data_IF_810643430094
#
_entry.id   IF_810643430094
#
_cell.length_a   1.000
_cell.length_b   1.000
_cell.length_c   1.000
_cell.angle_alpha   90.00
_cell.angle_beta   90.00
_cell.angle_gamma   90.00
#
_symmetry.space_group_name_H-M   'P 1'
#
loop_
_entity.id
_entity.type
_entity.pdbx_description
1 polymer ?
#
# COMPACT_ATOMS: atom_id res chain seq x y z
N UNK A 1 -13.64 -44.98 -1.08
CA UNK A 1 -12.74 -43.60 -0.25
C UNK A 1 -13.77 -42.89 -0.06
N UNK A 2 -14.09 -42.82 1.29
CA UNK A 2 -15.32 -42.07 1.61
C UNK A 2 -14.89 -40.51 2.17
N UNK A 3 -15.19 -39.48 1.45
CA UNK A 3 -14.52 -37.84 1.63
C UNK A 3 -15.40 -38.18 3.14
N UNK A 4 -14.76 -37.53 4.05
CA UNK A 4 -15.17 -37.24 5.89
C UNK A 4 -15.89 -35.66 5.26
N UNK A 5 -17.22 -35.48 5.26
CA UNK A 5 -18.15 -34.34 5.40
C UNK A 5 -17.56 -33.35 6.25
N UNK A 6 -16.50 -32.57 6.58
CA UNK A 6 -16.19 -31.54 6.93
C UNK A 6 -17.69 -30.61 7.60
N UNK A 7 -18.03 -31.24 8.77
CA UNK A 7 -19.37 -29.67 9.08
C UNK A 7 -19.47 -28.36 8.69
N UNK A 8 -19.75 -27.19 7.89
CA UNK A 8 -19.88 -26.15 7.35
C UNK A 8 -19.13 -25.30 8.76
N UNK A 9 -19.90 -25.50 10.10
CA UNK A 9 -19.70 -24.82 11.29
C UNK A 9 -18.35 -25.09 12.28
N UNK A 10 -17.86 -26.32 11.73
CA UNK A 10 -16.64 -26.71 12.00
C UNK A 10 -15.54 -25.60 11.03
N UNK A 11 -15.56 -25.53 9.90
CA UNK A 11 -15.12 -24.39 9.07
C UNK A 11 -14.89 -23.00 9.07
N UNK A 12 -16.03 -22.62 9.56
CA UNK A 12 -16.45 -21.50 9.91
C UNK A 12 -15.63 -20.91 11.47
N UNK A 13 -15.75 -21.86 12.07
CA UNK A 13 -15.35 -21.53 13.24
C UNK A 13 -13.75 -21.52 13.63
N UNK A 14 -13.38 -22.39 12.67
CA UNK A 14 -11.77 -22.33 12.85
C UNK A 14 -11.38 -20.47 11.76
N UNK A 15 -12.45 -20.52 10.50
CA UNK A 15 -12.15 -19.19 10.31
C UNK A 15 -12.56 -18.11 11.22
N UNK A 16 -13.35 -18.01 12.19
CA UNK A 16 -13.24 -17.07 12.98
C UNK A 16 -12.29 -17.02 13.72
N UNK A 17 -12.26 -18.24 14.01
CA UNK A 17 -10.91 -18.41 15.45
C UNK A 17 -9.10 -17.47 14.19
N UNK A 18 -9.10 -18.30 13.50
CA UNK A 18 -7.86 -17.31 12.65
C UNK A 18 -8.00 -16.01 12.60
N UNK A 19 -9.12 -15.33 12.09
CA UNK A 19 -9.50 -13.60 11.51
C UNK A 19 -9.41 -13.10 13.25
N UNK A 20 -10.08 -13.54 13.95
CA UNK A 20 -9.89 -13.30 15.75
C UNK A 20 -8.92 -13.20 16.30
N UNK A 21 -7.99 -14.00 15.96
CA UNK A 21 -6.46 -14.14 16.40
C UNK A 21 -5.14 -13.01 15.71
N UNK A 22 -5.72 -13.30 14.10
CA UNK A 22 -4.81 -12.41 13.55
C UNK A 22 -5.13 -10.90 13.47
N UNK A 23 -6.78 -10.78 13.91
CA UNK A 23 -6.76 -9.33 14.83
C UNK A 23 -6.45 -8.66 16.04
N UNK A 24 -5.84 -9.41 16.62
CA UNK A 24 -5.55 -9.57 18.23
C UNK A 24 -4.29 -8.97 18.41
N UNK A 25 -3.34 -10.49 17.54
CA UNK A 25 -1.95 -10.98 17.42
C UNK A 25 -1.95 -10.32 16.24
N UNK A 26 -1.35 -9.29 15.08
CA UNK A 26 -0.75 -9.03 14.13
C UNK A 26 0.07 -9.92 13.95
N UNK A 27 0.48 -11.19 13.55
CA UNK A 27 1.22 -11.90 13.10
C UNK A 27 2.64 -11.72 12.36
N UNK A 28 2.38 -10.41 11.34
CA UNK A 28 2.83 -9.85 10.72
C UNK A 28 2.54 -10.81 9.27
N UNK A 29 1.93 -10.46 7.81
CA UNK A 29 2.45 -11.03 6.88
C UNK A 29 2.97 -11.61 6.78
N UNK A 30 3.32 -12.82 6.48
CA UNK A 30 4.94 -12.89 6.02
C UNK A 30 5.35 -12.62 4.76
N UNK A 31 5.37 -11.64 4.35
CA UNK A 31 5.41 -11.37 2.96
C UNK A 31 7.26 -10.67 2.60
N UNK A 32 7.58 -11.77 2.15
CA UNK A 32 9.16 -11.74 2.02
C UNK A 32 9.38 -10.38 0.83
N UNK A 33 9.77 -9.55 1.48
CA UNK A 33 10.05 -8.49 0.65
C UNK A 33 10.89 -8.38 -0.53
N UNK A 34 10.40 -8.43 -2.19
CA UNK A 34 11.23 -8.76 -2.75
C UNK A 34 11.95 -8.04 -3.04
N UNK A 35 13.15 -8.28 -3.74
CA UNK A 35 14.23 -7.39 -4.52
C UNK A 35 13.70 -6.31 -5.11
N UNK A 36 12.87 -6.46 -5.82
CA UNK A 36 12.16 -5.03 -6.48
C UNK A 36 11.31 -4.54 -5.67
N UNK A 37 10.88 -4.29 -4.43
CA UNK A 37 10.53 -3.82 -3.20
C UNK A 37 11.67 -2.97 -2.63
N UNK A 38 12.61 -3.39 -2.64
CA UNK A 38 14.00 -3.02 -1.90
C UNK A 38 14.42 -2.08 -2.64
N UNK A 39 14.84 -2.50 -3.58
CA UNK A 39 15.46 -1.57 -5.13
C UNK A 39 14.60 -0.07 -5.44
N UNK A 40 13.18 -0.03 -5.03
CA UNK A 40 12.24 0.63 -5.08
C UNK A 40 12.21 1.61 -3.84
N UNK A 41 12.46 1.00 -3.00
CA UNK A 41 12.32 1.73 -1.23
C UNK A 41 14.33 2.37 -1.49
N UNK A 42 14.87 1.82 -1.84
CA UNK A 42 15.99 2.26 -1.65
C UNK A 42 16.34 3.56 -2.86
N UNK A 43 15.66 3.54 -3.68
CA UNK A 43 15.69 4.52 -5.11
C UNK A 43 15.74 5.62 -4.59
N UNK A 44 14.26 6.19 -3.25
CA UNK A 44 13.62 7.10 -2.97
C UNK A 44 14.50 7.43 -1.10
N UNK A 45 15.19 6.80 -1.16
CA UNK A 45 16.65 6.48 -0.15
C UNK A 45 17.71 7.51 -0.38
N UNK A 46 18.35 6.78 -1.19
CA UNK A 46 19.44 7.22 -2.08
C UNK A 46 19.52 8.70 -2.99
N UNK A 47 18.57 9.71 -3.06
CA UNK A 47 18.22 10.88 -3.49
C UNK A 47 18.61 11.91 -2.44
N UNK A 48 19.67 12.77 -3.27
CA UNK A 48 19.66 13.89 -2.53
C UNK A 48 18.76 14.47 -1.61
N UNK A 49 19.24 14.83 -0.69
CA UNK A 49 18.26 15.77 0.41
C UNK A 49 17.50 17.00 -0.45
N UNK A 50 16.04 17.59 -0.45
CA UNK A 50 15.95 18.21 -1.32
C UNK A 50 15.40 17.80 -2.44
N UNK A 51 15.55 16.73 -2.85
CA UNK A 51 15.13 16.72 -4.68
C UNK A 51 13.62 17.16 -5.20
N UNK A 52 13.10 17.06 -6.15
CA UNK A 52 12.48 17.28 -6.52
C UNK A 52 11.56 15.56 -7.29
N UNK A 53 10.76 15.22 -7.04
CA UNK A 53 9.83 13.95 -7.25
C UNK A 53 8.98 14.30 -8.11
N UNK A 54 8.95 14.27 -9.51
CA UNK A 54 8.02 14.14 -10.34
C UNK A 54 7.04 12.80 -10.20
N UNK A 55 5.98 13.14 -9.88
CA UNK A 55 5.03 11.74 -9.90
C UNK A 55 3.98 11.73 -10.33
N UNK A 56 3.10 11.38 -10.37
CA UNK A 56 1.40 11.03 -11.10
C UNK A 56 1.98 9.46 -12.23
N UNK A 57 0.47 9.47 -12.50
CA UNK A 57 0.35 8.37 -13.42
C UNK A 57 -1.29 8.74 -14.67
N UNK A 58 -1.21 7.56 -15.20
CA UNK A 58 -2.48 7.03 -15.64
C UNK A 58 -3.04 6.02 -14.35
N UNK A 59 -4.25 5.99 -13.99
CA UNK A 59 -4.84 5.18 -13.34
C UNK A 59 -6.55 4.71 -13.91
N UNK A 60 -6.85 3.44 -13.03
CA UNK A 60 -7.92 3.22 -13.55
C UNK A 60 -8.78 2.58 -12.18
N UNK A 61 -10.06 2.95 -12.05
CA UNK A 61 -10.39 2.44 -11.12
C UNK A 61 -10.61 1.32 -9.97
N UNK A 62 -10.63 0.26 -10.95
CA UNK A 62 -10.17 -1.43 -10.39
C UNK A 62 -9.42 -1.52 -9.62
N UNK A 63 -8.42 -0.84 -9.60
CA UNK A 63 -7.34 -0.51 -8.77
C UNK A 63 -6.66 0.02 -7.19
N UNK A 64 -7.69 0.89 -7.57
CA UNK A 64 -7.58 2.09 -6.58
C UNK A 64 -7.09 1.27 -4.86
N UNK A 65 -7.54 -0.03 -4.62
CA UNK A 65 -7.18 -0.22 -3.18
C UNK A 65 -5.66 -1.03 -2.94
N UNK A 66 -5.39 -1.91 -4.44
CA UNK A 66 -4.37 -2.42 -4.56
C UNK A 66 -3.22 -1.73 -4.29
N UNK A 67 -3.06 -0.46 -5.39
CA UNK A 67 -2.32 0.74 -5.88
C UNK A 67 -2.10 0.94 -4.74
N UNK A 68 -3.21 1.94 -3.81
CA UNK A 68 -3.20 3.13 -2.58
C UNK A 68 -2.21 2.77 -1.63
N UNK A 69 -2.58 1.83 -1.22
CA UNK A 69 -1.25 1.42 -0.23
C UNK A 69 -0.15 1.76 -0.22
N UNK A 70 0.91 1.23 -1.83
CA UNK A 70 2.39 1.22 -2.05
C UNK A 70 2.45 2.84 -1.92
N UNK A 71 1.54 3.32 -3.03
CA UNK A 71 1.67 4.85 -3.47
C UNK A 71 2.02 5.91 -2.11
N UNK A 72 0.91 5.91 -1.10
CA UNK A 72 0.56 6.27 0.16
C UNK A 72 2.18 6.19 0.77
N UNK A 73 2.64 5.14 0.78
CA UNK A 73 3.46 4.58 2.38
C UNK A 73 5.35 5.26 1.30
N UNK A 74 4.59 4.99 0.03
CA UNK A 74 5.86 5.86 -1.25
C UNK A 74 6.27 7.48 -0.79
N UNK A 75 4.84 8.31 -0.86
CA UNK A 75 4.58 9.34 -0.53
C UNK A 75 5.30 9.77 0.66
N UNK A 76 5.11 9.23 1.90
CA UNK A 76 5.32 9.21 3.59
C UNK A 76 7.17 9.15 3.53
N UNK A 77 7.33 8.12 2.97
CA UNK A 77 8.83 7.89 2.82
C UNK A 77 9.34 9.12 2.07
N UNK A 78 9.10 9.27 1.20
CA UNK A 78 9.34 10.97 0.01
C UNK A 78 9.49 12.20 1.36
N UNK A 79 8.20 12.14 1.96
CA UNK A 79 8.05 13.40 2.32
C UNK A 79 8.98 13.34 3.86
N UNK A 80 8.84 12.53 4.35
CA UNK A 80 9.98 11.71 5.70
C UNK A 80 11.75 12.33 5.48
N UNK A 81 11.74 12.21 4.13
CA UNK A 81 13.47 12.81 3.16
C UNK A 81 13.48 14.08 3.45
N UNK A 82 12.60 14.91 3.38
CA UNK A 82 12.44 16.55 2.62
C UNK A 82 12.26 16.40 1.37
N UNK A 83 12.25 15.43 0.53
CA UNK A 83 11.82 16.03 -1.02
C UNK A 83 10.46 16.57 -1.46
N UNK A 84 10.30 17.32 -2.84
CA UNK A 84 9.58 18.01 -2.82
C UNK A 84 8.87 17.47 -3.96
N UNK A 85 7.49 17.05 -3.60
CA UNK A 85 6.72 16.11 -4.66
C UNK A 85 5.76 16.83 -5.93
N UNK A 86 6.03 16.53 -6.86
CA UNK A 86 5.04 17.09 -7.84
C UNK A 86 3.91 16.12 -8.51
N UNK A 87 3.08 16.40 -8.16
CA UNK A 87 1.93 15.51 -9.19
C UNK A 87 1.48 16.11 -10.45
N UNK A 88 1.84 15.14 -11.40
CA UNK A 88 1.86 14.89 -12.75
C UNK A 88 0.73 14.04 -13.28
N UNK A 89 -0.97 13.89 -12.98
CA UNK A 89 -2.14 13.66 -13.49
C UNK A 89 -1.95 12.78 -14.74
N UNK A 90 -1.87 11.96 -15.80
CA UNK A 90 -1.67 11.96 -17.26
C UNK A 90 -3.27 10.67 -17.49
N UNK A 91 -3.72 10.30 -16.79
CA UNK A 91 -5.13 10.30 -17.08
C UNK A 91 -6.42 11.01 -16.14
N UNK A 92 -7.67 11.13 -16.46
CA UNK A 92 -8.94 12.13 -16.03
C UNK A 92 -8.90 11.36 -14.60
N UNK A 93 -9.28 9.93 -14.49
CA UNK A 93 -9.53 9.46 -12.94
C UNK A 93 -8.31 9.68 -11.87
N UNK A 94 -6.56 9.70 -12.29
CA UNK A 94 -6.18 10.00 -11.57
C UNK A 94 -5.64 11.18 -10.99
N UNK A 95 -6.75 12.50 -11.12
CA UNK A 95 -6.45 13.37 -10.25
C UNK A 95 -7.56 13.18 -9.13
N UNK A 96 -8.46 12.36 -8.87
CA UNK A 96 -8.73 11.83 -7.70
C UNK A 96 -8.44 11.01 -7.12
N UNK A 97 -7.62 9.77 -7.50
CA UNK A 97 -6.99 8.90 -6.94
C UNK A 97 -5.70 9.44 -6.52
N UNK A 98 -4.95 10.00 -7.15
CA UNK A 98 -3.52 11.20 -6.44
C UNK A 98 -3.97 12.11 -5.61
N UNK A 99 -5.16 12.90 -5.38
CA UNK A 99 -5.68 13.21 -4.36
C UNK A 99 -6.07 12.67 -3.42
N UNK A 100 -6.53 11.80 -3.37
CA UNK A 100 -6.88 10.23 -2.34
C UNK A 100 -5.43 10.19 -1.77
N UNK A 101 -4.49 9.99 -2.35
CA UNK A 101 -3.47 8.99 -2.08
C UNK A 101 -2.64 10.26 -1.18
N UNK A 102 -3.01 11.54 -1.59
CA UNK A 102 -1.84 13.07 -0.79
C UNK A 102 -2.47 13.11 0.51
N UNK A 103 -3.86 12.90 0.76
CA UNK A 103 -4.92 13.30 1.47
C UNK A 103 -4.88 12.23 2.34
N UNK A 104 -4.51 10.77 2.53
CA UNK A 104 -4.35 9.83 2.83
C UNK A 104 -2.90 9.46 3.60
N UNK A 105 -2.07 10.21 3.03
CA UNK A 105 -0.53 10.61 3.25
C UNK A 105 -0.33 11.38 4.25
N UNK A 106 -1.44 12.00 4.32
CA UNK A 106 -1.00 13.20 5.52
C UNK A 106 0.44 14.22 5.29
N UNK A 107 0.92 14.33 3.92
CA UNK A 107 2.02 14.72 4.26
C UNK A 107 1.99 16.31 3.88
N UNK A 108 0.95 16.86 4.05
CA UNK A 108 0.54 18.31 4.38
C UNK A 108 0.29 18.92 5.42
N UNK A 109 0.12 17.84 6.63
CA UNK A 109 -0.33 18.52 7.70
C UNK A 109 0.89 18.01 8.76
N UNK A 110 1.77 19.28 8.70
CA UNK A 110 3.25 19.68 8.75
C UNK A 110 3.19 20.31 10.37
#
# INVERSE_FOLDING_TARGET
>A
MKIPELSSRAVWAVLLVIFIVTSIIPMGAPFVISEYTLEAYNLFEELPEGSIVVMGGAYVFAFDLESSAGMIATLKQMARRGHKLVCAPLAVEAVQYEKYCIDMARVDEK
#
